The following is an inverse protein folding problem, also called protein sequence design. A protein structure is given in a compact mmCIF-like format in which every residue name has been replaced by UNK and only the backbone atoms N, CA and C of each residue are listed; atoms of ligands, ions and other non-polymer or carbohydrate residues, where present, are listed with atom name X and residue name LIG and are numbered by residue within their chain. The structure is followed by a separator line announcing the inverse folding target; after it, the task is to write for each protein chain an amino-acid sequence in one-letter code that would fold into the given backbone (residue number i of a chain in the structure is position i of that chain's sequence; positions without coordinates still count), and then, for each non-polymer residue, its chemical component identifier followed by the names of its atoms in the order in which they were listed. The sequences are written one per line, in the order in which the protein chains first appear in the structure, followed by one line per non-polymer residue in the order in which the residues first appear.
data_IF_357194701749
#
_entry.id   IF_357194701749
#
_cell.length_a   1.000
_cell.length_b   1.000
_cell.length_c   1.000
_cell.angle_alpha   90.00
_cell.angle_beta   90.00
_cell.angle_gamma   90.00
#
_symmetry.space_group_name_H-M   'P 1'
#
loop_
_entity.id
_entity.type
_entity.pdbx_description
1 polymer ?
#
# COMPACT_ATOMS: atom_id res chain seq x y z
N UNK A 1 3.51 2.27 -31.16
CA UNK A 1 3.78 4.04 -29.81
C UNK A 1 3.62 2.62 -28.74
N UNK A 2 4.36 2.63 -27.89
CA UNK A 2 4.71 2.04 -26.34
C UNK A 2 3.98 3.04 -25.83
N UNK A 3 2.47 2.64 -25.01
CA UNK A 3 1.55 3.28 -24.44
C UNK A 3 1.63 2.15 -23.49
N UNK A 4 2.37 2.12 -22.22
CA UNK A 4 1.53 1.32 -21.15
C UNK A 4 0.45 2.38 -20.73
N UNK A 5 -0.65 2.13 -20.52
CA UNK A 5 -1.53 2.92 -19.86
C UNK A 5 -1.37 2.27 -18.34
N UNK A 6 -0.89 3.14 -17.70
CA UNK A 6 -1.49 2.10 -16.34
C UNK A 6 -2.96 2.82 -16.19
N UNK A 7 -4.02 1.94 -16.90
CA UNK A 7 -5.19 1.77 -16.15
C UNK A 7 -5.15 1.41 -14.69
N UNK A 8 -5.54 2.26 -13.57
CA UNK A 8 -6.04 1.64 -12.24
C UNK A 8 -7.32 0.07 -12.17
N UNK A 9 -6.60 -1.27 -12.56
CA UNK A 9 -7.54 -1.69 -12.71
C UNK A 9 -8.07 -2.40 -11.57
N UNK A 10 -8.99 -1.56 -10.86
CA UNK A 10 -9.71 -1.91 -9.58
C UNK A 10 -10.47 -3.16 -9.17
N UNK A 11 -9.85 -3.93 -10.48
CA UNK A 11 -10.02 -5.30 -10.11
C UNK A 11 -9.12 -6.29 -9.33
N UNK A 12 -8.81 -6.01 -7.99
CA UNK A 12 -8.37 -6.64 -7.19
C UNK A 12 -9.62 -7.32 -6.46
N UNK A 13 -10.47 -8.49 -7.24
CA UNK A 13 -11.31 -9.33 -7.19
C UNK A 13 -10.84 -10.58 -6.01
N UNK A 14 -11.07 -10.03 -4.91
CA UNK A 14 -10.40 -11.56 -3.70
C UNK A 14 -11.38 -12.53 -4.40
N UNK A 15 -10.93 -13.40 -5.19
CA UNK A 15 -10.64 -15.34 -5.24
C UNK A 15 -9.78 -15.62 -4.48
N UNK A 16 -10.45 -16.32 -3.18
CA UNK A 16 -9.73 -16.87 -2.68
C UNK A 16 -8.66 -17.73 -2.95
N UNK A 17 -7.32 -17.21 -2.75
CA UNK A 17 -6.09 -17.61 -2.99
C UNK A 17 -5.35 -18.15 -1.85
N UNK A 18 -5.05 -18.96 -2.02
CA UNK A 18 -3.62 -19.61 -0.73
C UNK A 18 -2.35 -18.40 -1.12
N UNK A 19 -2.23 -17.84 -2.07
CA UNK A 19 -0.92 -16.67 -1.72
C UNK A 19 -1.76 -15.54 -1.51
N UNK A 20 -1.45 -14.44 -0.32
CA UNK A 20 -1.88 -13.18 -0.43
C UNK A 20 -1.76 -12.43 -1.17
N UNK A 21 -0.37 -12.73 -2.14
CA UNK A 21 -0.72 -11.38 -3.07
C UNK A 21 -0.87 -12.20 -5.03
N UNK A 22 -1.58 -11.28 -5.91
CA UNK A 22 -1.75 -12.18 -6.94
C UNK A 22 -0.62 -12.43 -7.63
N UNK A 23 -0.33 -12.81 -8.55
CA UNK A 23 0.83 -13.17 -9.43
C UNK A 23 1.57 -12.01 -10.67
N UNK A 24 0.44 -11.19 -10.51
CA UNK A 24 0.07 -9.98 -11.30
C UNK A 24 0.97 -8.76 -11.43
N UNK A 25 1.89 -8.20 -12.18
CA UNK A 25 2.60 -6.94 -11.99
C UNK A 25 3.90 -8.15 -12.34
N UNK A 26 5.30 -6.95 -12.31
CA UNK A 26 6.61 -7.20 -12.91
C UNK A 26 7.43 -8.17 -11.52
N UNK A 27 7.68 -9.75 -11.59
CA UNK A 27 8.06 -9.83 -10.15
C UNK A 27 9.11 -9.44 -9.11
N UNK A 28 10.32 -9.11 -10.42
CA UNK A 28 11.24 -7.89 -9.33
C UNK A 28 10.98 -6.69 -8.64
N UNK A 29 9.61 -5.74 -9.15
CA UNK A 29 9.33 -4.80 -8.26
C UNK A 29 8.33 -5.14 -7.42
N UNK A 30 7.35 -6.73 -7.75
CA UNK A 30 7.28 -6.96 -6.00
C UNK A 30 7.66 -7.37 -5.16
N UNK A 31 9.21 -7.97 -5.72
CA UNK A 31 10.09 -8.64 -4.36
C UNK A 31 10.55 -6.57 -3.85
N UNK A 32 10.72 -6.23 -4.67
CA UNK A 32 11.70 -5.06 -3.85
C UNK A 32 10.17 -4.14 -3.03
N UNK A 33 9.18 -4.03 -3.50
CA UNK A 33 8.10 -3.32 -2.87
C UNK A 33 8.11 -4.24 -1.24
N UNK A 34 8.10 -5.68 -1.54
CA UNK A 34 7.72 -6.81 -0.50
C UNK A 34 8.89 -6.23 0.84
N UNK A 35 9.95 -5.74 0.24
CA UNK A 35 11.29 -5.91 0.95
C UNK A 35 11.31 -4.74 1.69
N UNK A 36 10.75 -3.59 0.93
CA UNK A 36 10.43 -2.12 1.47
C UNK A 36 9.98 -1.73 2.54
N UNK A 37 8.59 -2.45 2.27
CA UNK A 37 7.56 -2.36 3.16
C UNK A 37 7.61 -3.32 4.43
N UNK A 38 8.48 -4.02 4.38
CA UNK A 38 8.67 -4.38 5.92
C UNK A 38 9.42 -3.67 6.65
N UNK A 39 10.14 -2.81 6.64
CA UNK A 39 10.96 -2.02 7.52
C UNK A 39 9.89 -1.04 7.78
N UNK A 40 9.89 -0.32 6.67
CA UNK A 40 9.03 0.56 6.59
C UNK A 40 7.79 1.15 7.73
N UNK A 41 6.89 -0.46 7.74
CA UNK A 41 5.59 -0.82 8.58
C UNK A 41 6.42 -0.31 10.44
N UNK A 42 7.38 -0.98 10.22
CA UNK A 42 8.52 -0.99 11.47
C UNK A 42 9.10 0.70 12.11
N UNK A 43 9.47 1.31 11.02
CA UNK A 43 10.24 2.17 11.99
C UNK A 43 9.74 3.33 11.00
N UNK A 44 8.48 3.77 10.08
CA UNK A 44 7.38 4.93 9.44
C UNK A 44 6.49 4.67 10.47
N UNK A 45 5.91 5.86 11.13
CA UNK A 45 5.31 6.04 11.96
C UNK A 45 3.95 6.36 11.34
N UNK A 46 4.26 6.94 10.09
CA UNK A 46 2.66 6.99 9.33
C UNK A 46 2.52 5.86 8.44
N UNK A 47 3.30 4.93 7.97
CA UNK A 47 2.59 4.06 6.99
C UNK A 47 2.36 2.84 8.63
N UNK A 48 2.75 3.35 9.73
CA UNK A 48 2.39 2.10 11.14
C UNK A 48 0.95 2.59 11.24
N UNK A 49 0.81 3.95 11.51
CA UNK A 49 -0.52 4.52 11.54
C UNK A 49 -1.27 4.07 10.56
N UNK A 50 -0.98 3.97 9.28
CA UNK A 50 -2.41 3.67 8.41
C UNK A 50 -2.45 2.38 8.13
N UNK A 51 -1.29 1.47 8.82
CA UNK A 51 -1.74 0.30 8.89
C UNK A 51 -2.36 -0.33 9.91
N UNK A 52 -1.96 0.17 11.21
CA UNK A 52 -3.16 0.18 12.41
C UNK A 52 -4.61 0.60 12.29
N UNK A 53 -4.48 1.75 11.49
CA UNK A 53 -6.11 1.90 10.87
C UNK A 53 -6.74 1.50 10.04
N UNK A 54 -6.25 0.63 9.06
CA UNK A 54 -6.59 -0.81 7.83
C UNK A 54 -6.88 -2.13 8.96
N UNK A 55 -6.16 -2.61 10.09
CA UNK A 55 -6.38 -3.60 10.98
C UNK A 55 -7.97 -3.64 11.53
N UNK A 56 -8.25 -1.99 12.50
CA UNK A 56 -9.26 -1.48 13.49
C UNK A 56 -10.43 -1.64 12.44
N UNK A 57 -10.38 -1.47 10.79
CA UNK A 57 -11.57 -1.41 10.15
C UNK A 57 -12.47 -3.03 10.86
N UNK A 58 -13.86 -2.07 11.17
CA UNK A 58 -15.05 -3.15 11.46
C UNK A 58 -15.16 -4.35 10.55
N UNK A 59 -15.86 -5.73 11.31
CA UNK A 59 -15.51 -6.97 10.59
C UNK A 59 -16.75 -6.45 9.39
N UNK A 60 -17.22 -6.11 8.73
CA UNK A 60 -18.33 -5.83 7.82
C UNK A 60 -17.48 -5.09 6.48
N UNK A 61 -16.64 -4.13 6.91
CA UNK A 61 -15.60 -3.93 6.22
C UNK A 61 -14.28 -4.42 5.47
N UNK A 62 -14.15 -5.71 6.46
CA UNK A 62 -12.96 -6.80 5.49
C UNK A 62 -11.52 -6.39 6.14
N UNK A 63 -11.59 -6.50 7.42
CA UNK A 63 -10.42 -6.37 7.98
C UNK A 63 -9.27 -6.76 7.50
N UNK A 64 -8.21 -6.35 7.47
CA UNK A 64 -7.18 -6.52 6.77
C UNK A 64 -5.99 -7.19 7.69
N UNK A 65 -5.59 -8.54 7.64
CA UNK A 65 -5.26 -9.39 8.86
C UNK A 65 -4.07 -10.02 8.60
N UNK A 66 -2.74 -10.17 8.64
CA UNK A 66 -1.43 -10.78 8.99
C UNK A 66 -1.05 -10.41 7.50
N UNK A 67 -0.11 -10.76 7.01
CA UNK A 67 0.25 -10.80 5.49
C UNK A 67 -0.75 -10.22 4.37
N UNK A 68 -1.86 -9.87 4.14
CA UNK A 68 -2.56 -8.70 3.88
C UNK A 68 -1.93 -7.24 3.93
N UNK A 69 -2.00 -6.84 5.13
CA UNK A 69 -1.26 -5.72 5.32
C UNK A 69 -0.11 -5.25 4.59
N UNK A 70 0.85 -6.15 4.25
CA UNK A 70 1.79 -5.94 3.90
C UNK A 70 1.58 -5.51 1.90
N UNK A 71 0.67 -6.50 1.84
CA UNK A 71 0.44 -6.16 0.39
C UNK A 71 -0.42 -5.21 0.23
N UNK A 72 -1.56 -4.45 0.85
CA UNK A 72 -2.12 -3.35 1.23
C UNK A 72 -1.01 -2.30 1.16
N UNK A 73 -0.19 -2.58 1.90
CA UNK A 73 0.98 -1.58 2.26
C UNK A 73 1.91 -1.18 1.06
N UNK A 74 2.16 -2.34 0.41
CA UNK A 74 3.05 -2.20 -1.04
C UNK A 74 2.14 -1.64 -2.31
N UNK A 75 0.88 -1.49 -2.02
CA UNK A 75 -0.02 -0.97 -3.18
C UNK A 75 -0.04 0.35 -2.95
N UNK A 76 -0.17 0.80 -1.49
CA UNK A 76 0.08 2.31 -0.98
C UNK A 76 1.88 2.84 -1.53
N UNK A 77 2.54 2.39 -1.15
CA UNK A 77 3.76 2.54 -1.24
C UNK A 77 4.02 2.96 -2.77
N UNK A 78 3.03 1.58 -3.78
CA UNK A 78 3.64 2.03 -5.63
C UNK A 78 2.60 3.36 -5.71
N UNK A 79 1.73 3.42 -5.25
CA UNK A 79 0.64 4.58 -5.52
C UNK A 79 1.55 5.83 -5.09
N UNK A 80 2.17 5.82 -3.68
CA UNK A 80 2.39 7.40 -3.47
C UNK A 80 3.77 7.68 -4.16
N UNK A 81 4.77 6.72 -4.68
CA UNK A 81 5.87 6.42 -5.56
C UNK A 81 5.78 6.93 -6.79
N UNK A 82 4.64 6.25 -7.67
CA UNK A 82 3.75 6.95 -8.45
C UNK A 82 3.29 8.30 -8.56
N UNK A 83 2.27 8.79 -7.42
CA UNK A 83 1.99 10.12 -7.12
C UNK A 83 3.38 11.20 -7.32
N UNK A 84 4.57 10.56 -6.03
CA UNK A 84 5.71 12.07 -6.14
C UNK A 84 6.12 11.92 -6.77
N UNK A 85 6.75 11.07 -8.47
CA UNK A 85 6.88 11.12 -9.49
C UNK A 85 6.43 11.76 -10.47
N UNK A 86 5.18 11.32 -10.49
CA UNK A 86 4.05 12.50 -11.41
C UNK A 86 4.18 14.16 -11.09
N UNK A 87 4.24 13.89 -9.99
CA UNK A 87 3.83 15.45 -9.01
C UNK A 87 5.08 16.20 -9.03
N UNK A 88 6.53 15.62 -9.51
CA UNK A 88 7.79 15.71 -9.07
C UNK A 88 7.74 16.92 -7.55
N UNK A 89 7.62 15.80 -6.44
CA UNK A 89 7.15 16.30 -5.51
C UNK A 89 7.94 15.20 -4.37
N UNK A 90 8.41 15.68 -2.91
CA UNK A 90 9.43 15.13 -2.11
C UNK A 90 7.91 14.44 -1.18
N UNK A 91 8.01 13.42 -0.78
CA UNK A 91 7.07 12.96 0.40
C UNK A 91 7.59 13.20 1.57
N UNK A 92 5.95 14.02 2.08
CA UNK A 92 6.17 14.47 3.58
C UNK A 92 5.26 13.79 4.09
N UNK A 93 5.92 14.06 5.40
CA UNK A 93 5.44 13.05 6.43
C UNK A 93 4.05 13.80 6.92
N UNK A 94 2.44 13.28 6.74
CA UNK A 94 1.52 14.14 7.66
C UNK A 94 2.19 15.08 8.85
N UNK A 95 1.70 15.98 8.98
CA UNK A 95 1.94 16.48 10.11
C UNK A 95 1.09 16.22 10.89
N UNK A 96 0.84 15.45 12.13
CA UNK A 96 -0.31 15.39 12.67
C UNK A 96 -0.61 16.28 13.71
N UNK A 97 -1.59 16.99 12.96
CA UNK A 97 -2.13 18.69 13.67
C UNK A 97 -2.88 17.82 14.87
N UNK A 98 -2.30 18.66 15.90
CA UNK A 98 -2.98 18.52 17.13
C UNK A 98 -4.40 18.99 17.09
N UNK A 99 -5.54 18.45 16.93
CA UNK A 99 -7.11 18.47 17.36
C UNK A 99 -6.75 19.17 18.28
N UNK A 100 -6.81 20.62 18.54
CA UNK A 100 -6.88 21.24 20.22
C UNK A 100 -8.41 21.22 20.06
N UNK A 101 -9.62 20.40 21.04
CA UNK A 101 -10.78 20.28 21.25
C UNK A 101 -10.69 19.69 22.90
#
# INVERSE_FOLDING_TARGET
MAGSNPTESESAGKRGAHTPMSKQGRPVLRYCAWTSVIPMLRFNTDFRAWANQRRERPAHANPVCGREVVGAAVNRLLRLAFALVKNQTFYRLPQVVPVLG
#
